data_IF_874487703966
#
_entry.id   IF_874487703966
#
_cell.length_a   1.000
_cell.length_b   1.000
_cell.length_c   1.000
_cell.angle_alpha   90.00
_cell.angle_beta   90.00
_cell.angle_gamma   90.00
#
_symmetry.space_group_name_H-M   'P 1'
#
loop_
_entity.id
_entity.type
_entity.pdbx_description
1 polymer ?
#
# COMPACT_ATOMS: atom_id res chain seq x y z
N UNK A 1 6.28 -18.08 -34.61
CA UNK A 1 5.35 -17.08 -33.91
C UNK A 1 6.24 -16.12 -32.85
N UNK A 2 5.96 -14.84 -33.25
CA UNK A 2 6.49 -13.93 -32.02
C UNK A 2 5.31 -13.46 -31.05
N UNK A 3 5.60 -14.74 -30.02
CA UNK A 3 4.69 -14.35 -28.66
C UNK A 3 4.90 -13.13 -28.00
N UNK A 4 3.17 -12.45 -28.56
CA UNK A 4 3.28 -10.83 -27.89
C UNK A 4 3.45 -10.95 -26.25
N UNK A 5 4.17 -10.28 -25.80
CA UNK A 5 4.58 -10.44 -24.01
C UNK A 5 3.26 -8.75 -24.02
N UNK A 6 2.11 -9.00 -22.91
CA UNK A 6 1.33 -8.46 -23.27
C UNK A 6 1.89 -7.21 -21.88
N UNK A 7 3.00 -7.65 -21.14
CA UNK A 7 3.23 -6.56 -20.21
C UNK A 7 4.52 -5.51 -20.76
N UNK A 8 4.56 -5.78 -22.16
CA UNK A 8 5.20 -4.86 -22.50
C UNK A 8 4.25 -3.51 -23.01
N UNK A 9 3.10 -3.77 -23.45
CA UNK A 9 2.00 -2.94 -24.37
C UNK A 9 1.35 -2.24 -23.02
N UNK A 10 0.99 -3.02 -22.07
CA UNK A 10 -0.24 -2.47 -20.58
C UNK A 10 0.12 -2.55 -19.33
N UNK A 11 0.55 -1.61 -18.58
CA UNK A 11 0.89 -1.66 -17.24
C UNK A 11 -0.28 -2.21 -16.23
N UNK A 12 -0.80 -2.60 -16.23
CA UNK A 12 -2.19 -2.94 -15.74
C UNK A 12 -2.14 -3.95 -14.80
N UNK A 13 -2.66 -3.68 -12.96
CA UNK A 13 -2.23 -5.06 -12.77
C UNK A 13 -3.75 -6.27 -12.86
N UNK A 14 -2.87 -7.40 -13.59
CA UNK A 14 -3.68 -8.15 -13.90
C UNK A 14 -4.17 -9.39 -12.99
N UNK A 15 -3.71 -9.47 -11.76
CA UNK A 15 -4.34 -10.56 -10.83
C UNK A 15 -4.89 -10.13 -9.98
N UNK A 16 -6.14 -10.61 -9.04
CA UNK A 16 -6.90 -10.10 -7.47
C UNK A 16 -5.90 -9.22 -7.07
N UNK A 17 -4.66 -9.64 -6.78
CA UNK A 17 -3.64 -8.75 -5.57
C UNK A 17 -2.49 -7.68 -6.10
N UNK A 18 -2.73 -7.40 -7.48
CA UNK A 18 -2.15 -6.64 -8.16
C UNK A 18 -3.56 -5.19 -8.05
N UNK A 19 -3.48 -4.62 -7.39
CA UNK A 19 -4.26 -3.23 -7.39
C UNK A 19 -2.74 -1.88 -7.45
N UNK A 20 -3.70 -1.17 -8.02
CA UNK A 20 -3.06 0.15 -8.51
C UNK A 20 -2.11 1.19 -7.70
N UNK A 21 -2.77 0.78 -6.25
CA UNK A 21 -2.63 1.60 -5.17
C UNK A 21 -2.49 0.20 -3.93
N UNK A 22 -1.53 0.56 -3.26
CA UNK A 22 -1.17 -0.23 -1.98
C UNK A 22 -1.45 0.64 -1.29
N UNK A 23 -2.27 -0.18 0.13
CA UNK A 23 -2.17 0.95 1.34
C UNK A 23 -1.36 0.87 2.24
N UNK A 24 -0.17 1.46 2.73
CA UNK A 24 0.65 1.70 3.85
C UNK A 24 0.14 2.55 5.17
N UNK A 25 -0.22 1.80 6.31
CA UNK A 25 -0.59 2.96 7.23
C UNK A 25 0.50 3.51 8.31
N UNK A 26 0.94 4.77 7.65
CA UNK A 26 1.97 4.82 9.19
C UNK A 26 1.90 4.99 10.51
N UNK A 27 0.31 5.28 10.89
CA UNK A 27 0.04 5.36 12.07
C UNK A 27 -1.58 5.60 11.62
N UNK A 28 -2.23 4.96 13.16
CA UNK A 28 -3.19 5.61 13.49
C UNK A 28 -3.90 6.14 14.32
N UNK A 29 -2.89 6.72 15.07
CA UNK A 29 -3.14 7.98 15.41
C UNK A 29 -3.44 9.49 15.15
N UNK A 30 -4.47 9.73 15.44
CA UNK A 30 -4.75 11.17 14.69
C UNK A 30 -4.91 12.31 15.88
N UNK A 31 -4.67 13.43 15.51
CA UNK A 31 -4.56 14.73 16.59
C UNK A 31 -6.24 15.54 16.58
N UNK A 32 -7.19 14.75 15.87
CA UNK A 32 -8.51 15.36 15.64
C UNK A 32 -9.48 14.71 16.58
N UNK A 33 -10.44 15.48 17.16
CA UNK A 33 -11.39 14.98 18.45
C UNK A 33 -12.62 15.08 17.36
N UNK A 34 -13.17 13.56 17.18
CA UNK A 34 -14.17 13.79 16.36
C UNK A 34 -15.61 12.71 16.89
N UNK A 35 -16.94 13.15 17.28
CA UNK A 35 -17.74 12.61 17.79
C UNK A 35 -18.44 11.03 17.00
N UNK A 36 -18.28 11.68 15.83
CA UNK A 36 -17.93 10.50 14.51
C UNK A 36 -17.34 9.05 14.31
N UNK A 37 -16.23 9.61 15.42
CA UNK A 37 -14.99 8.80 14.39
C UNK A 37 -15.51 7.44 15.29
N UNK A 38 -15.30 6.21 13.58
CA UNK A 38 -15.84 4.90 14.54
C UNK A 38 -14.35 4.20 14.49
N UNK A 39 -12.91 4.94 14.56
CA UNK A 39 -11.77 3.91 14.34
C UNK A 39 -10.98 4.58 15.71
N UNK A 40 -10.90 3.48 16.18
CA UNK A 40 -9.75 3.76 17.23
C UNK A 40 -8.15 4.66 16.89
N UNK A 41 -8.23 5.63 18.00
CA UNK A 41 -7.29 6.46 17.85
C UNK A 41 -6.07 5.50 18.69
N UNK A 42 -4.69 5.20 17.78
CA UNK A 42 -3.73 4.56 18.72
C UNK A 42 -2.74 5.16 19.12
N UNK A 43 -2.66 5.69 19.83
CA UNK A 43 -1.64 6.80 20.70
C UNK A 43 -0.33 6.84 20.27
N UNK A 44 -0.08 5.23 20.51
CA UNK A 44 1.55 4.84 19.94
C UNK A 44 1.44 3.86 18.56
N UNK A 45 1.31 4.06 17.78
CA UNK A 45 1.13 3.60 16.85
C UNK A 45 1.92 4.26 15.67
N UNK A 46 2.99 5.01 15.55
CA UNK A 46 4.05 5.53 14.90
C UNK A 46 4.59 4.17 14.80
N UNK A 47 4.67 4.17 12.91
CA UNK A 47 5.86 3.40 13.30
C UNK A 47 7.03 3.96 12.93
N UNK A 48 8.21 3.08 13.17
CA UNK A 48 9.62 3.90 12.71
C UNK A 48 9.89 4.05 11.23
N UNK A 49 11.06 4.44 10.47
CA UNK A 49 10.94 4.24 9.00
C UNK A 49 11.55 3.29 8.79
N UNK A 50 12.35 2.57 9.59
CA UNK A 50 12.44 1.18 9.41
C UNK A 50 11.94 0.36 8.95
N UNK A 51 10.65 0.46 10.01
CA UNK A 51 9.15 -0.87 9.58
C UNK A 51 8.61 -0.09 8.85
N UNK A 52 8.48 1.10 8.44
CA UNK A 52 7.85 1.33 6.88
C UNK A 52 8.28 0.65 5.63
N UNK A 53 10.53 1.04 5.78
CA UNK A 53 10.64 0.47 4.46
C UNK A 53 10.78 -0.87 4.69
N UNK A 54 10.81 -1.77 5.32
CA UNK A 54 10.09 -3.16 5.58
C UNK A 54 9.10 -3.59 4.76
N UNK A 55 7.97 -2.71 5.01
CA UNK A 55 6.27 -3.05 4.57
C UNK A 55 6.73 -2.60 3.51
N UNK A 56 7.63 -1.32 2.68
CA UNK A 56 7.55 -1.09 1.37
C UNK A 56 8.49 -2.11 0.65
N UNK A 57 9.36 -2.75 0.81
CA UNK A 57 10.08 -3.78 0.32
C UNK A 57 9.15 -5.05 0.02
N UNK A 58 8.43 -5.89 1.08
CA UNK A 58 7.17 -6.82 0.95
C UNK A 58 6.33 -6.32 -0.22
N UNK A 59 5.92 -4.85 -0.48
CA UNK A 59 5.30 -4.68 -1.27
C UNK A 59 5.56 -4.88 -2.89
N UNK A 60 7.13 -4.49 -2.86
CA UNK A 60 7.96 -4.19 -3.98
C UNK A 60 8.22 -5.71 -4.12
N UNK A 61 8.09 -6.44 -3.91
CA UNK A 61 8.19 -7.96 -4.01
C UNK A 61 6.99 -8.41 -4.27
N UNK A 62 6.35 -8.61 -3.57
CA UNK A 62 4.75 -9.48 -3.62
C UNK A 62 3.88 -8.75 -5.41
N UNK A 63 3.77 -7.54 -4.93
CA UNK A 63 2.98 -6.35 -6.18
C UNK A 63 3.44 -5.76 -7.04
N UNK A 64 2.32 -5.42 -8.04
CA UNK A 64 2.58 -3.98 -9.22
C UNK A 64 1.68 -3.17 -8.26
N UNK A 65 2.45 -2.63 -7.76
CA UNK A 65 1.61 -1.26 -7.59
C UNK A 65 1.78 0.04 -7.92
N UNK A 66 1.60 0.82 -8.86
CA UNK A 66 1.35 2.30 -8.89
C UNK A 66 1.85 3.24 -7.85
N UNK A 67 1.35 3.35 -6.85
CA UNK A 67 1.03 4.48 -5.76
C UNK A 67 1.24 3.86 -4.26
N UNK A 68 1.74 4.28 -3.54
CA UNK A 68 1.26 3.99 -2.03
C UNK A 68 0.40 5.11 -1.48
N UNK A 69 -0.63 4.52 -0.63
CA UNK A 69 -1.67 5.36 0.10
C UNK A 69 -1.73 5.14 1.35
#
# INVERSE_FOLDING_TARGET
MTGLNHLDYYRLPWNLSDNIISWLEPTAKCNLACLGCYRKNEVNSHKTLHEIKEELNVFMHYRKSDSIS
#
